data_IF_957776986819
#
_entry.id   IF_957776986819
#
_cell.length_a   1.000
_cell.length_b   1.000
_cell.length_c   1.000
_cell.angle_alpha   90.00
_cell.angle_beta   90.00
_cell.angle_gamma   90.00
#
_symmetry.space_group_name_H-M   'P 1'
#
loop_
_entity.id
_entity.type
_entity.pdbx_description
1 polymer ?
#
# COMPACT_ATOMS: atom_id res chain seq x y z
N UNK A 1 -5.55 -12.30 -7.73
CA UNK A 1 -7.05 -12.95 -8.61
C UNK A 1 -6.71 -12.49 -9.83
N UNK A 2 -7.32 -13.43 -10.72
CA UNK A 2 -7.50 -12.95 -12.29
C UNK A 2 -9.08 -12.41 -12.42
N UNK A 3 -9.48 -11.89 -13.35
CA UNK A 3 -11.12 -11.45 -13.59
C UNK A 3 -11.15 -12.41 -14.13
N UNK A 4 -12.32 -12.96 -14.05
CA UNK A 4 -13.20 -13.90 -14.46
C UNK A 4 -13.34 -14.54 -16.27
N UNK A 5 -13.71 -13.16 -16.75
CA UNK A 5 -14.26 -12.92 -18.17
C UNK A 5 -12.88 -12.46 -18.93
N UNK A 6 -12.11 -11.25 -18.10
CA UNK A 6 -11.11 -10.47 -18.96
C UNK A 6 -9.76 -10.72 -18.30
N UNK A 7 -9.23 -12.04 -19.11
CA UNK A 7 -7.98 -12.36 -18.82
C UNK A 7 -6.96 -11.53 -18.72
N UNK A 8 -6.51 -10.49 -19.09
CA UNK A 8 -5.27 -9.36 -18.89
C UNK A 8 -5.70 -8.12 -18.03
N UNK A 9 -7.23 -8.41 -16.86
CA UNK A 9 -7.01 -7.53 -15.75
C UNK A 9 -7.13 -8.84 -14.82
N UNK A 10 -6.37 -8.44 -13.70
CA UNK A 10 -5.96 -8.95 -12.25
C UNK A 10 -5.99 -8.09 -10.79
N UNK A 11 -6.31 -8.63 -10.04
CA UNK A 11 -6.05 -7.46 -8.57
C UNK A 11 -5.55 -8.47 -7.06
N UNK A 12 -5.16 -7.71 -6.57
CA UNK A 12 -4.49 -8.48 -5.28
C UNK A 12 -5.17 -7.47 -4.27
N UNK A 13 -5.92 -7.65 -3.45
CA UNK A 13 -6.62 -6.52 -2.79
C UNK A 13 -5.66 -7.22 -1.47
N UNK A 14 -5.72 -5.85 -0.41
CA UNK A 14 -4.64 -6.75 0.96
C UNK A 14 -5.57 -7.63 1.73
N UNK A 15 -6.91 -7.72 1.59
CA UNK A 15 -7.87 -8.67 2.57
C UNK A 15 -9.33 -9.02 1.87
N UNK A 16 -9.98 -9.80 1.86
CA UNK A 16 -11.35 -10.21 2.26
C UNK A 16 -11.90 -10.98 3.14
N UNK A 17 -12.91 -10.54 3.86
CA UNK A 17 -13.63 -11.01 5.20
C UNK A 17 -13.99 -12.21 4.94
N UNK A 18 -13.96 -13.40 5.00
CA UNK A 18 -13.91 -14.70 4.21
C UNK A 18 -15.00 -15.35 6.02
N UNK A 19 -15.22 -14.33 6.70
CA UNK A 19 -15.58 -15.62 8.42
C UNK A 19 -16.02 -14.25 9.30
N UNK A 20 -17.02 -14.10 9.52
CA UNK A 20 -17.23 -13.12 11.20
C UNK A 20 -16.99 -13.92 12.34
N UNK A 21 -16.52 -13.42 13.17
CA UNK A 21 -16.16 -14.24 14.52
C UNK A 21 -17.62 -13.80 15.17
N UNK A 22 -18.13 -13.23 15.06
CA UNK A 22 -19.68 -12.76 15.42
C UNK A 22 -20.98 -13.55 15.30
N UNK A 23 -20.82 -14.29 13.66
CA UNK A 23 -22.06 -15.11 13.09
C UNK A 23 -22.46 -13.88 12.32
N UNK A 24 -22.06 -12.11 12.31
CA UNK A 24 -22.35 -11.41 11.70
C UNK A 24 -22.06 -11.09 10.12
N UNK A 25 -22.80 -12.03 9.34
CA UNK A 25 -22.75 -11.99 7.51
C UNK A 25 -22.74 -10.74 7.15
N UNK A 26 -22.83 -9.71 7.88
CA UNK A 26 -22.96 -8.27 7.27
C UNK A 26 -21.77 -7.47 6.85
N UNK A 27 -20.37 -8.67 7.07
CA UNK A 27 -19.19 -7.91 6.58
C UNK A 27 -18.39 -8.75 5.52
N UNK A 28 -19.29 -10.08 5.68
CA UNK A 28 -18.70 -11.09 4.54
C UNK A 28 -18.65 -10.96 3.22
N UNK A 29 -17.66 -11.19 2.35
CA UNK A 29 -17.19 -10.71 1.06
C UNK A 29 -16.87 -9.20 1.00
N UNK A 30 -16.44 -8.59 2.44
CA UNK A 30 -15.78 -7.08 2.35
C UNK A 30 -14.62 -7.09 1.65
N UNK A 31 -14.50 -6.23 1.12
CA UNK A 31 -12.96 -6.43 0.85
C UNK A 31 -12.46 -5.06 1.99
N UNK A 32 -11.31 -5.80 1.96
CA UNK A 32 -9.83 -3.99 2.37
C UNK A 32 -9.09 -3.90 1.34
N UNK A 33 -8.72 -2.75 1.71
CA UNK A 33 -7.15 -2.38 1.21
C UNK A 33 -6.70 -1.25 2.28
N UNK A 34 -5.71 -1.33 2.51
CA UNK A 34 -4.87 -0.44 3.58
C UNK A 34 -3.99 0.05 2.80
N UNK A 35 -3.52 1.88 2.95
CA UNK A 35 -2.94 2.79 2.99
C UNK A 35 -1.93 3.23 4.11
N UNK A 36 -0.56 2.91 3.90
CA UNK A 36 0.36 3.48 5.12
C UNK A 36 0.66 4.95 5.01
N UNK A 37 0.71 5.95 5.28
CA UNK A 37 0.38 6.89 4.73
C UNK A 37 2.23 7.46 5.61
N UNK A 38 2.95 7.86 5.00
CA UNK A 38 4.21 8.24 4.65
C UNK A 38 4.25 9.94 5.26
N UNK A 39 4.18 10.53 4.31
CA UNK A 39 4.20 11.98 4.32
C UNK A 39 3.30 12.81 4.11
N UNK A 40 2.08 12.42 3.57
CA UNK A 40 1.09 13.08 3.13
C UNK A 40 0.00 12.86 4.40
N UNK A 41 -0.71 14.04 4.35
CA UNK A 41 -2.33 14.42 5.03
C UNK A 41 -2.69 13.74 5.37
N UNK A 42 -3.47 12.70 6.12
CA UNK A 42 -4.31 11.78 5.63
C UNK A 42 -5.96 12.71 6.22
N UNK A 43 -6.95 12.95 4.99
CA UNK A 43 -8.30 13.59 5.07
C UNK A 43 -9.47 13.02 5.22
N UNK A 44 -9.21 11.35 5.41
CA UNK A 44 -10.81 10.71 5.05
C UNK A 44 -11.31 10.76 4.05
N UNK A 45 -10.76 11.41 2.80
CA UNK A 45 -11.15 11.09 1.45
C UNK A 45 -9.99 10.53 1.11
N UNK A 46 -10.57 9.21 0.41
CA UNK A 46 -9.37 8.15 -0.83
C UNK A 46 -8.84 9.20 -1.99
N UNK A 47 -8.27 9.14 -2.22
CA UNK A 47 -7.29 9.56 -3.87
C UNK A 47 -7.82 9.16 -4.83
N UNK A 48 -8.28 10.01 -6.15
CA UNK A 48 -9.33 9.01 -7.29
C UNK A 48 -8.18 8.22 -7.78
N UNK A 49 -6.58 7.80 -7.53
CA UNK A 49 -6.31 6.78 -7.99
C UNK A 49 -6.23 5.60 -7.28
N UNK A 50 -6.40 5.72 -5.95
CA UNK A 50 -7.08 4.77 -4.82
C UNK A 50 -8.42 4.28 -5.18
N UNK A 51 -9.32 4.99 -5.58
CA UNK A 51 -10.42 5.08 -5.94
C UNK A 51 -10.61 3.79 -6.99
N UNK A 52 -9.94 4.35 -8.19
CA UNK A 52 -9.65 3.25 -9.12
C UNK A 52 -9.35 2.26 -9.11
N UNK A 53 -7.89 2.22 -8.45
CA UNK A 53 -7.52 0.92 -7.68
C UNK A 53 -8.26 -0.23 -7.05
N UNK A 54 -9.73 0.32 -6.40
CA UNK A 54 -10.41 -0.39 -5.47
C UNK A 54 -11.81 -0.78 -6.73
N UNK A 55 -12.19 0.01 -7.53
CA UNK A 55 -13.01 -0.14 -8.53
C UNK A 55 -12.80 -1.29 -8.98
N UNK A 56 -11.17 -1.36 -9.92
CA UNK A 56 -10.64 -2.31 -10.25
C UNK A 56 -10.89 -3.78 -9.51
N UNK A 57 -10.36 -3.87 -8.34
CA UNK A 57 -10.39 -4.64 -7.23
C UNK A 57 -11.50 -5.21 -7.29
N UNK A 58 -12.82 -4.32 -6.77
CA UNK A 58 -13.76 -4.82 -6.75
C UNK A 58 -14.15 -5.65 -8.09
N UNK A 59 -14.29 -5.30 -9.31
CA UNK A 59 -14.43 -5.84 -10.55
C UNK A 59 -13.88 -6.94 -10.54
N UNK A 60 -12.61 -7.38 -10.52
CA UNK A 60 -12.26 -8.41 -10.62
C UNK A 60 -12.49 -9.53 -9.32
N UNK A 61 -12.75 -8.91 -8.14
CA UNK A 61 -13.20 -10.11 -7.17
C UNK A 61 -14.73 -10.29 -7.29
N UNK A 62 -15.48 -9.63 -7.85
CA UNK A 62 -17.25 -9.85 -7.82
C UNK A 62 -17.77 -9.10 -6.89
N UNK A 63 -16.74 -8.38 -5.84
CA UNK A 63 -17.32 -8.06 -4.85
C UNK A 63 -17.96 -6.35 -4.74
N UNK A 64 -19.01 -6.09 -3.66
CA UNK A 64 -19.49 -4.72 -3.78
C UNK A 64 -19.20 -3.81 -3.25
N UNK A 65 -18.54 -4.05 -2.21
CA UNK A 65 -17.63 -2.92 -1.05
C UNK A 65 -16.36 -3.22 -0.75
N UNK A 66 -15.90 -2.14 -0.43
CA UNK A 66 -14.15 -2.11 0.30
C UNK A 66 -14.14 -0.96 1.61
N UNK A 67 -13.46 -1.59 2.47
CA UNK A 67 -13.20 -0.65 3.20
C UNK A 67 -11.78 -0.33 3.00
N UNK A 68 -11.58 1.12 2.80
CA UNK A 68 -10.81 1.78 2.42
C UNK A 68 -10.12 2.42 3.50
N UNK A 69 -8.94 1.66 4.07
CA UNK A 69 -8.29 1.89 5.11
C UNK A 69 -6.93 3.19 5.34
N UNK A 70 -6.92 3.78 5.77
CA UNK A 70 -5.91 4.61 5.82
C UNK A 70 -5.39 4.91 6.93
N UNK A 71 -4.14 4.55 7.05
CA UNK A 71 -3.25 4.82 8.78
C UNK A 71 -1.94 5.50 8.91
N UNK A 72 -1.72 6.37 9.56
CA UNK A 72 -0.46 7.24 9.69
C UNK A 72 0.43 6.86 10.75
N UNK A 73 1.33 6.62 10.78
CA UNK A 73 2.23 5.73 11.96
C UNK A 73 3.23 7.05 12.39
N UNK A 74 3.85 7.20 13.54
CA UNK A 74 4.96 7.55 14.07
C UNK A 74 6.23 6.76 13.94
N UNK A 75 6.94 5.95 13.40
CA UNK A 75 7.87 5.02 13.28
C UNK A 75 9.36 5.25 13.57
N UNK A 76 9.67 6.69 13.83
CA UNK A 76 10.89 7.10 14.82
C UNK A 76 10.79 8.00 15.75
N UNK A 77 10.20 6.96 16.94
CA UNK A 77 10.14 7.40 18.35
C UNK A 77 11.94 6.87 18.77
N UNK A 78 12.52 7.13 19.30
CA UNK A 78 13.50 6.88 20.41
C UNK A 78 12.90 5.88 21.35
N UNK A 79 13.35 5.31 22.05
CA UNK A 79 13.04 4.00 23.05
C UNK A 79 13.23 4.86 24.46
N UNK A 80 14.01 5.92 24.89
CA UNK A 80 13.02 6.93 25.73
C UNK A 80 12.12 7.85 25.39
N UNK A 81 11.63 8.73 24.42
CA UNK A 81 10.60 9.39 24.20
C UNK A 81 9.20 8.15 23.74
N UNK A 82 9.60 7.13 23.57
CA UNK A 82 8.42 6.13 23.92
C UNK A 82 8.18 6.05 25.52
N UNK A 83 8.99 5.24 26.19
CA UNK A 83 8.75 5.02 27.31
C UNK A 83 7.78 6.27 28.07
N UNK A 84 8.61 7.47 27.84
CA UNK A 84 8.29 8.76 28.23
C UNK A 84 6.76 9.20 28.14
N UNK A 85 6.06 8.38 26.87
CA UNK A 85 4.65 9.06 26.38
C UNK A 85 4.05 8.06 26.92
N UNK A 86 4.29 6.59 27.27
CA UNK A 86 3.61 5.76 28.31
C UNK A 86 3.31 6.37 29.26
N UNK A 87 4.57 6.40 30.45
CA UNK A 87 4.60 6.76 31.10
C UNK A 87 3.39 8.10 31.63
N UNK A 88 3.63 9.32 30.46
CA UNK A 88 2.58 10.42 30.84
C UNK A 88 1.20 10.19 30.13
N UNK A 89 0.92 8.64 29.55
CA UNK A 89 -0.30 8.82 28.84
C UNK A 89 -0.61 9.65 27.64
N UNK A 90 0.47 10.44 27.02
CA UNK A 90 0.45 10.80 25.88
C UNK A 90 0.79 10.11 24.59
N UNK A 91 0.82 8.54 24.53
CA UNK A 91 1.08 7.95 23.58
C UNK A 91 -0.39 7.44 22.64
N UNK A 92 -0.26 7.46 21.31
CA UNK A 92 -0.81 6.97 20.57
C UNK A 92 -1.94 5.79 21.07
N UNK A 93 -3.39 5.50 20.60
CA UNK A 93 -4.38 4.43 21.25
C UNK A 93 -3.64 3.06 20.76
N UNK A 94 -3.06 2.90 19.54
CA UNK A 94 -2.24 1.64 19.57
C UNK A 94 -0.90 2.01 18.93
N UNK A 95 -0.47 1.03 19.31
CA UNK A 95 1.24 1.66 19.71
C UNK A 95 2.12 0.09 20.09
N UNK A 96 3.30 -0.14 19.49
CA UNK A 96 4.26 -1.53 20.05
C UNK A 96 5.73 -1.02 19.54
N UNK A 97 6.03 -2.01 19.28
CA UNK A 97 7.74 -2.16 19.11
C UNK A 97 7.79 -3.51 18.01
N UNK A 98 8.61 -3.30 17.20
CA UNK A 98 8.86 -4.46 16.49
C UNK A 98 10.57 -4.35 16.26
N UNK A 99 11.34 -5.51 16.78
CA UNK A 99 12.12 -6.37 17.05
C UNK A 99 13.41 -6.85 15.60
N UNK A 100 14.35 -5.99 14.59
CA UNK A 100 14.83 -6.54 13.80
C UNK A 100 15.87 -7.34 14.01
N UNK A 101 16.46 -8.73 13.99
CA UNK A 101 17.25 -9.88 13.95
C UNK A 101 17.76 -9.96 12.32
N UNK A 102 19.32 -9.98 12.02
CA UNK A 102 20.05 -11.02 11.47
C UNK A 102 20.10 -12.35 11.71
N UNK A 103 19.45 -13.12 10.79
CA UNK A 103 19.34 -14.72 10.92
C UNK A 103 20.91 -15.48 10.21
N UNK A 104 21.87 -15.41 10.58
CA UNK A 104 22.90 -15.86 10.15
C UNK A 104 23.33 -17.37 9.77
N UNK A 105 23.09 -17.93 8.84
CA UNK A 105 23.21 -19.13 8.72
C UNK A 105 24.64 -20.04 8.73
N UNK A 106 24.10 -21.09 9.06
CA UNK A 106 25.54 -21.98 9.45
C UNK A 106 26.28 -22.62 7.91
N UNK A 107 25.95 -22.60 6.77
CA UNK A 107 26.43 -22.67 5.40
C UNK A 107 26.30 -21.19 5.12
N UNK A 108 27.86 -21.23 4.65
CA UNK A 108 28.14 -19.49 4.25
C UNK A 108 28.06 -19.43 2.22
N UNK A 109 27.35 -20.96 2.21
CA UNK A 109 26.69 -20.17 0.90
C UNK A 109 24.88 -19.68 0.48
N UNK A 110 24.37 -19.67 1.68
CA UNK A 110 22.84 -19.07 1.85
C UNK A 110 23.46 -17.38 2.35
N UNK A 111 22.96 -16.75 1.63
CA UNK A 111 22.48 -15.22 2.11
C UNK A 111 21.95 -15.17 3.69
N UNK A 112 22.45 -14.31 4.76
CA UNK A 112 21.83 -13.64 6.10
C UNK A 112 20.08 -13.24 5.69
N UNK A 113 19.06 -13.95 6.20
CA UNK A 113 17.82 -13.26 6.59
C UNK A 113 17.53 -12.09 7.49
N UNK A 114 16.74 -11.16 6.98
CA UNK A 114 16.15 -10.83 8.27
C UNK A 114 15.20 -11.63 8.77
N UNK A 115 15.40 -11.07 10.20
CA UNK A 115 13.81 -12.15 11.23
C UNK A 115 13.53 -10.71 11.87
N UNK A 116 11.96 -11.02 11.98
CA UNK A 116 11.38 -9.67 12.50
C UNK A 116 10.70 -10.36 13.83
N UNK A 117 10.13 -9.72 15.26
CA UNK A 117 9.70 -10.41 16.00
C UNK A 117 8.88 -8.84 16.85
N UNK A 118 7.18 -9.19 16.57
CA UNK A 118 6.66 -8.48 16.97
C UNK A 118 5.77 -8.23 18.18
N UNK A 119 5.95 -6.96 19.05
CA UNK A 119 5.25 -7.12 20.74
C UNK A 119 3.80 -7.06 20.25
N UNK A 120 3.36 -7.68 21.60
CA UNK A 120 1.80 -7.61 21.68
C UNK A 120 1.57 -5.49 21.11
N UNK A 121 0.65 -5.38 20.99
CA UNK A 121 0.43 -4.29 20.92
C UNK A 121 -0.54 -3.41 22.43
N UNK A 122 0.05 -2.67 22.32
CA UNK A 122 -0.98 -1.40 23.39
C UNK A 122 0.21 -1.73 24.82
N UNK A 123 0.95 -2.71 24.90
CA UNK A 123 1.56 -3.37 26.46
C UNK A 123 1.96 -1.55 27.14
N UNK A 124 1.67 -1.68 28.32
CA UNK A 124 2.09 -0.65 29.67
C UNK A 124 3.77 -0.76 29.35
N UNK A 125 4.45 -0.16 29.79
CA UNK A 125 6.38 -0.35 29.97
C UNK A 125 6.65 -1.35 30.84
N UNK A 126 5.35 -1.55 32.13
CA UNK A 126 5.89 -2.72 32.71
C UNK A 126 5.95 -4.12 31.92
N UNK A 127 4.38 -4.23 31.24
CA UNK A 127 4.33 -5.68 30.40
C UNK A 127 4.91 -5.60 29.52
N UNK A 128 5.54 -4.08 29.00
CA UNK A 128 6.79 -4.56 27.81
C UNK A 128 8.29 -5.24 28.40
N UNK A 129 8.36 -4.81 29.45
CA UNK A 129 9.86 -5.13 30.33
C UNK A 129 9.36 -6.89 30.48
N UNK A 130 8.17 -7.38 31.01
CA UNK A 130 7.83 -8.58 31.20
C UNK A 130 7.70 -9.60 29.95
N UNK A 131 7.09 -8.97 29.09
CA UNK A 131 7.13 -10.16 27.37
C UNK A 131 8.47 -9.91 26.72
N UNK A 132 9.68 -8.78 26.90
CA UNK A 132 11.54 -8.95 26.80
C UNK A 132 11.75 -10.47 27.32
N UNK A 133 11.52 -10.36 28.94
CA UNK A 133 11.56 -11.22 29.49
C UNK A 133 11.39 -12.40 29.33
N UNK A 134 10.30 -12.47 29.02
CA UNK A 134 9.86 -14.13 29.60
C UNK A 134 9.27 -14.59 28.11
N UNK A 135 9.21 -13.86 27.05
CA UNK A 135 8.78 -14.23 25.42
C UNK A 135 10.56 -14.55 24.49
N UNK A 136 11.02 -12.90 24.95
CA UNK A 136 12.50 -12.57 23.81
C UNK A 136 13.68 -13.09 24.01
N UNK A 137 13.69 -13.26 25.33
CA UNK A 137 15.22 -13.75 26.23
C UNK A 137 15.37 -15.13 25.81
N UNK A 138 13.80 -15.82 26.27
CA UNK A 138 14.63 -17.58 26.12
C UNK A 138 13.90 -17.76 24.58
N UNK A 139 13.75 -17.13 23.76
CA UNK A 139 13.39 -17.42 22.27
C UNK A 139 14.56 -17.24 21.67
N UNK A 140 15.47 -16.15 22.05
CA UNK A 140 16.98 -15.77 21.76
C UNK A 140 17.98 -16.72 22.15
N UNK A 141 17.61 -17.35 23.16
CA UNK A 141 18.60 -18.63 23.97
C UNK A 141 18.44 -19.88 23.22
N UNK A 142 17.20 -20.22 22.29
CA UNK A 142 16.82 -21.37 21.62
C UNK A 142 17.28 -20.85 20.24
N UNK A 143 17.91 -19.74 19.41
CA UNK A 143 17.83 -19.18 18.34
C UNK A 143 19.32 -18.52 18.05
N UNK A 144 20.37 -18.88 18.97
CA UNK A 144 21.74 -18.37 18.84
C UNK A 144 22.16 -17.61 17.56
N UNK A 145 21.52 -18.70 16.68
CA UNK A 145 21.99 -17.73 15.27
C UNK A 145 21.53 -16.18 14.68
N UNK A 146 20.70 -15.99 15.93
CA UNK A 146 19.89 -14.76 15.38
C UNK A 146 20.77 -13.22 16.70
N UNK A 147 21.37 -12.04 15.63
CA UNK A 147 22.13 -11.51 15.68
C UNK A 147 20.69 -9.98 15.76
N UNK A 148 20.82 -9.13 16.58
CA UNK A 148 20.39 -7.78 17.33
C UNK A 148 20.61 -6.67 16.15
N UNK A 149 19.37 -6.57 15.43
CA UNK A 149 20.04 -4.73 14.56
C UNK A 149 19.64 -3.81 15.43
N UNK A 150 17.84 -3.61 15.21
CA UNK A 150 17.47 -2.87 15.93
C UNK A 150 15.83 -3.16 16.50
N UNK A 151 15.47 -2.13 17.63
CA UNK A 151 14.19 -1.96 17.56
C UNK A 151 13.31 -0.63 17.39
N UNK A 152 12.35 -1.13 16.73
CA UNK A 152 11.88 0.09 15.96
C UNK A 152 10.23 0.53 17.07
N UNK A 153 10.32 2.10 17.42
CA UNK A 153 8.93 1.86 18.63
C UNK A 153 8.20 2.47 17.79
N UNK A 154 6.87 2.59 17.83
CA UNK A 154 5.75 3.23 16.76
C UNK A 154 4.55 3.19 17.52
N UNK A 155 4.10 4.64 17.24
CA UNK A 155 1.83 4.65 17.40
C UNK A 155 1.60 5.00 16.76
N UNK A 156 0.02 4.68 16.45
CA UNK A 156 -0.79 5.26 15.64
C UNK A 156 -1.30 6.38 15.67
N UNK A 157 -0.62 7.32 15.03
CA UNK A 157 -1.17 8.91 14.90
C UNK A 157 -2.76 8.81 14.64
N UNK A 158 -3.36 8.37 13.67
CA UNK A 158 -4.35 8.70 13.04
C UNK A 158 -4.92 7.45 11.95
N UNK A 159 -5.85 7.62 11.86
CA UNK A 159 -6.39 6.64 10.38
C UNK A 159 -7.87 6.86 10.72
N UNK A 160 -8.00 6.37 9.28
CA UNK A 160 -9.80 6.72 8.38
C UNK A 160 -10.10 5.25 7.37
N UNK A 161 -11.37 5.15 8.02
CA UNK A 161 -11.84 4.08 7.40
C UNK A 161 -13.29 4.69 6.64
N UNK A 162 -12.92 4.72 5.01
CA UNK A 162 -13.98 4.90 4.12
C UNK A 162 -14.39 3.07 3.26
N UNK A 163 -15.47 3.51 3.20
CA UNK A 163 -16.61 2.61 2.73
C UNK A 163 -16.65 2.87 1.63
N UNK A 164 -16.24 2.15 0.18
CA UNK A 164 -16.32 2.43 -1.33
C UNK A 164 -17.34 1.38 -2.06
N UNK A 165 -18.16 1.70 -2.19
CA UNK A 165 -18.84 0.90 -3.06
C UNK A 165 -18.72 0.54 -4.95
N UNK A 166 -18.43 -1.06 -5.43
CA UNK A 166 -18.12 -0.92 -6.74
C UNK A 166 -19.52 -0.08 -7.60
N UNK A 167 -18.70 0.54 -8.52
CA UNK A 167 -19.70 1.56 -9.66
C UNK A 167 -19.48 0.52 -11.16
N UNK A 168 -20.34 -0.17 -11.18
CA UNK A 168 -19.86 -1.13 -12.82
C UNK A 168 -20.02 -0.11 -13.64
N UNK A 169 -21.14 1.11 -13.93
CA UNK A 169 -21.18 2.04 -15.29
C UNK A 169 -19.65 2.56 -14.99
N UNK A 170 -18.71 3.03 -14.56
CA UNK A 170 -17.91 3.40 -14.33
C UNK A 170 -16.68 2.49 -15.04
N UNK A 171 -17.14 1.43 -14.72
CA UNK A 171 -16.23 0.16 -15.14
C UNK A 171 -16.08 -0.04 -16.62
N UNK A 172 -17.81 -0.17 -16.33
CA UNK A 172 -18.10 -0.34 -17.98
C UNK A 172 -17.54 0.88 -19.35
N UNK A 173 -17.66 2.01 -18.36
CA UNK A 173 -17.09 3.20 -19.43
C UNK A 173 -15.44 3.13 -19.59
N UNK A 174 -15.27 3.02 -18.86
CA UNK A 174 -13.44 2.97 -19.00
C UNK A 174 -12.44 1.44 -19.47
N UNK A 175 -13.57 0.14 -19.53
CA UNK A 175 -13.15 -1.27 -19.74
C UNK A 175 -12.66 -0.53 -21.43
N UNK A 176 -13.41 -0.63 -22.30
CA UNK A 176 -12.81 0.30 -23.90
C UNK A 176 -11.34 0.82 -23.84
N UNK A 177 -11.00 1.74 -22.72
CA UNK A 177 -9.67 2.18 -23.07
C UNK A 177 -8.54 1.30 -22.33
N UNK A 178 -9.25 0.53 -21.53
CA UNK A 178 -8.07 -0.66 -20.68
C UNK A 178 -7.63 -1.54 -21.54
N UNK A 179 -9.29 -1.82 -22.85
CA UNK A 179 -8.84 -3.16 -24.12
C UNK A 179 -7.88 -2.44 -24.98
N UNK A 180 -7.97 -1.01 -25.60
CA UNK A 180 -6.80 -0.31 -26.37
C UNK A 180 -5.22 -0.37 -26.03
N UNK A 181 -5.14 -0.09 -24.32
CA UNK A 181 -4.48 0.14 -23.72
C UNK A 181 -3.26 -1.39 -23.69
N UNK A 182 -4.12 -2.46 -23.74
CA UNK A 182 -3.93 -3.91 -23.48
C UNK A 182 -3.49 -4.46 -24.84
N UNK A 183 -4.00 -3.70 -26.64
CA UNK A 183 -3.71 -4.29 -27.56
C UNK A 183 -2.46 -3.46 -27.83
N UNK A 184 -2.50 -2.62 -27.32
CA UNK A 184 -0.65 -1.61 -27.70
C UNK A 184 0.06 -2.51 -27.08
N UNK A 185 0.10 -3.05 -25.79
CA UNK A 185 1.33 -4.01 -25.17
C UNK A 185 1.49 -5.16 -25.87
N UNK A 186 0.58 -5.74 -26.62
CA UNK A 186 0.37 -6.87 -27.35
C UNK A 186 1.22 -6.78 -28.80
N UNK A 187 0.64 -5.77 -28.94
CA UNK A 187 1.15 -5.13 -30.44
C UNK A 187 2.84 -4.67 -29.98
N UNK A 188 3.22 -4.37 -29.10
CA UNK A 188 4.62 -3.42 -28.84
C UNK A 188 5.65 -5.02 -28.30
N UNK A 189 4.88 -5.96 -27.46
CA UNK A 189 4.97 -7.20 -27.24
C UNK A 189 6.23 -7.88 -28.70
N UNK A 190 5.09 -8.60 -29.25
CA UNK A 190 5.16 -8.99 -30.92
C UNK A 190 6.04 -8.44 -31.43
N UNK A 191 6.37 -6.73 -31.48
CA UNK A 191 7.39 -5.87 -32.04
C UNK A 191 8.56 -6.43 -31.27
N UNK A 192 9.05 -6.48 -30.27
CA UNK A 192 10.01 -6.84 -29.63
C UNK A 192 10.34 -8.26 -29.42
N UNK A 193 9.55 -9.31 -29.40
CA UNK A 193 9.96 -10.91 -29.79
C UNK A 193 10.27 -11.42 -31.28
N UNK A 194 10.27 -10.33 -32.28
CA UNK A 194 10.44 -10.13 -33.89
C UNK A 194 11.55 -9.60 -34.08
N UNK A 195 12.27 -8.82 -33.12
CA UNK A 195 13.45 -7.87 -33.09
C UNK A 195 14.60 -8.58 -33.01
N UNK A 196 15.10 -9.33 -34.02
CA UNK A 196 15.96 -10.14 -33.96
C UNK A 196 17.51 -9.38 -33.59
N UNK A 197 17.58 -8.04 -33.48
CA UNK A 197 18.58 -6.98 -33.08
C UNK A 197 18.77 -6.26 -31.76
N UNK A 198 17.62 -6.86 -31.09
CA UNK A 198 17.24 -6.50 -29.58
C UNK A 198 17.50 -5.01 -29.30
N UNK A 199 17.46 -4.29 -30.48
CA UNK A 199 17.63 -2.68 -30.64
C UNK A 199 16.11 -1.75 -30.32
N UNK A 200 14.93 -2.67 -30.49
CA UNK A 200 13.99 -2.24 -29.80
C UNK A 200 13.17 -2.29 -28.82
N UNK A 201 13.95 -3.44 -28.03
CA UNK A 201 13.76 -3.61 -26.81
C UNK A 201 14.99 -2.52 -25.70
N UNK A 202 15.70 -2.31 -26.29
CA UNK A 202 16.76 -1.37 -25.64
C UNK A 202 15.89 0.18 -25.60
N UNK A 203 15.05 0.58 -26.90
CA UNK A 203 14.13 1.81 -26.72
C UNK A 203 12.86 1.60 -26.38
N UNK A 204 12.50 0.51 -26.11
CA UNK A 204 11.19 0.79 -25.32
C UNK A 204 11.81 0.43 -23.66
N UNK A 205 12.61 -0.35 -23.33
CA UNK A 205 12.76 -0.19 -22.26
C UNK A 205 14.74 0.10 -21.59
N UNK A 206 14.60 1.85 -21.68
CA UNK A 206 16.30 1.78 -21.77
C UNK A 206 16.61 1.89 -20.80
N UNK A 207 18.41 1.36 -19.92
CA UNK A 207 18.76 0.97 -18.90
C UNK A 207 18.83 2.31 -18.49
N UNK A 208 17.98 2.64 -17.30
CA UNK A 208 18.46 3.74 -16.33
C UNK A 208 19.85 4.35 -16.43
N UNK A 209 19.78 5.00 -17.04
CA UNK A 209 21.36 5.80 -16.79
C UNK A 209 20.84 6.95 -15.88
N UNK A 210 21.59 7.17 -14.63
CA UNK A 210 21.19 7.60 -13.63
C UNK A 210 21.46 9.19 -14.21
N UNK A 211 20.99 9.00 -15.19
CA UNK A 211 20.43 11.31 -15.85
C UNK A 211 19.52 11.37 -15.93
N UNK A 212 18.64 12.43 -15.34
CA UNK A 212 17.52 13.28 -15.56
C UNK A 212 16.16 12.53 -16.99
N UNK A 213 15.81 11.59 -16.38
CA UNK A 213 14.24 11.52 -17.63
C UNK A 213 13.66 12.42 -17.18
N UNK A 214 12.91 13.41 -18.75
CA UNK A 214 12.22 14.01 -19.06
C UNK A 214 11.14 12.72 -18.65
N UNK A 215 10.04 12.70 -18.16
CA UNK A 215 9.10 12.05 -17.74
C UNK A 215 7.67 11.64 -19.00
N UNK A 216 8.42 11.31 -19.80
CA UNK A 216 6.97 11.02 -20.92
C UNK A 216 5.60 10.64 -19.73
N UNK A 217 4.53 11.87 -20.18
CA UNK A 217 3.69 11.79 -19.18
C UNK A 217 2.67 11.00 -19.73
N UNK A 218 2.48 9.63 -18.99
CA UNK A 218 2.14 8.60 -19.60
C UNK A 218 0.48 8.65 -18.74
N UNK A 219 -0.33 9.56 -19.38
CA UNK A 219 -1.59 10.13 -17.82
C UNK A 219 -2.33 8.88 -17.16
N UNK A 220 -1.62 8.12 -16.95
CA UNK A 220 -1.69 6.63 -16.27
C UNK A 220 -1.34 6.75 -15.21
N UNK A 221 -1.63 6.83 -13.67
CA UNK A 221 -1.24 6.41 -12.64
C UNK A 221 -0.09 5.82 -12.00
N UNK A 222 1.18 6.54 -12.17
CA UNK A 222 2.71 6.05 -11.63
C UNK A 222 2.86 7.49 -11.02
N UNK A 223 2.35 8.18 -10.47
CA UNK A 223 2.54 9.73 -9.50
C UNK A 223 2.48 9.39 -8.18
N UNK A 224 4.23 9.12 -7.63
CA UNK A 224 4.55 8.95 -5.81
C UNK A 224 3.47 10.55 -5.54
N UNK A 225 2.89 10.19 -4.28
CA UNK A 225 2.30 11.27 -3.59
C UNK A 225 3.46 12.06 -3.17
N UNK A 226 4.83 12.22 -2.94
CA UNK A 226 6.23 12.88 -2.92
C UNK A 226 6.25 13.84 -3.98
N UNK A 227 6.12 13.62 -4.84
CA UNK A 227 6.27 14.45 -6.22
C UNK A 227 5.39 15.52 -6.65
N UNK A 228 3.78 15.30 -5.86
CA UNK A 228 2.74 16.58 -5.91
C UNK A 228 3.60 17.16 -5.04
N UNK A 229 3.31 17.08 -3.91
CA UNK A 229 3.76 18.48 -2.86
C UNK A 229 5.13 18.78 -2.87
N UNK A 230 5.96 18.04 -3.48
CA UNK A 230 7.62 18.86 -4.11
C UNK A 230 7.03 19.94 -5.35
N UNK A 231 6.45 20.12 -5.85
CA UNK A 231 5.78 20.34 -6.98
C UNK A 231 5.08 21.63 -7.29
N UNK A 232 4.21 22.01 -5.91
CA UNK A 232 3.07 22.95 -5.30
C UNK A 232 3.56 24.60 -5.85
N UNK A 233 5.26 25.09 -6.32
CA UNK A 233 4.97 26.41 -6.91
C UNK A 233 4.88 26.35 -8.12
N UNK A 234 4.98 25.30 -9.15
CA UNK A 234 4.40 25.48 -10.33
C UNK A 234 3.67 24.61 -10.76
N UNK A 235 2.46 25.23 -11.37
CA UNK A 235 1.59 25.65 -11.88
C UNK A 235 -0.55 25.87 -11.65
N UNK A 236 -0.73 26.32 -11.67
CA UNK A 236 -2.05 26.98 -11.58
C UNK A 236 -2.94 26.20 -12.69
N UNK A 237 -2.75 25.93 -13.87
CA UNK A 237 -3.54 25.35 -14.90
C UNK A 237 -3.55 23.88 -14.39
N UNK A 238 -2.65 23.04 -13.94
CA UNK A 238 -2.43 21.48 -13.68
C UNK A 238 -3.91 22.04 -12.32
N UNK A 239 -4.03 22.99 -11.69
CA UNK A 239 -5.06 22.60 -10.63
C UNK A 239 -6.49 23.06 -11.21
N UNK A 240 -7.06 23.30 -12.60
CA UNK A 240 -8.03 23.77 -13.21
C UNK A 240 -8.45 22.36 -13.87
N UNK A 241 -7.53 21.67 -14.19
CA UNK A 241 -7.98 20.02 -15.19
C UNK A 241 -8.52 19.33 -13.77
N UNK A 242 -7.45 19.41 -12.65
CA UNK A 242 -8.19 18.94 -11.23
C UNK A 242 -9.36 19.38 -10.83
N UNK A 243 -9.50 20.10 -10.79
CA UNK A 243 -10.91 20.73 -9.94
C UNK A 243 -12.20 20.25 -10.89
N UNK A 244 -11.71 20.34 -12.45
CA UNK A 244 -12.82 20.00 -13.38
C UNK A 244 -13.23 18.49 -13.95
N UNK A 245 -12.26 17.63 -13.60
CA UNK A 245 -12.12 16.32 -13.17
C UNK A 245 -13.22 15.82 -12.08
N UNK A 246 -12.85 16.57 -10.88
CA UNK A 246 -13.55 16.09 -9.08
C UNK A 246 -14.84 16.75 -9.43
N UNK A 247 -15.27 17.67 -10.57
CA UNK A 247 -16.63 18.20 -10.72
C UNK A 247 -17.48 17.34 -11.35
N UNK A 248 -16.98 16.56 -12.42
CA UNK A 248 -17.48 15.63 -13.77
C UNK A 248 -17.69 14.20 -12.52
N UNK A 249 -16.95 13.81 -11.70
CA UNK A 249 -17.18 12.59 -10.85
C UNK A 249 -18.33 12.90 -10.11
N UNK A 250 -18.28 14.19 -9.30
CA UNK A 250 -19.19 14.20 -8.18
C UNK A 250 -20.89 14.17 -8.80
N UNK A 251 -20.71 14.94 -10.39
CA UNK A 251 -21.83 14.79 -11.26
C UNK A 251 -22.49 13.88 -11.69
N UNK A 252 -21.68 12.74 -11.45
CA UNK A 252 -22.12 11.16 -11.83
C UNK A 252 -22.48 10.13 -10.73
N UNK A 253 -22.53 10.82 -9.61
CA UNK A 253 -23.20 9.90 -8.23
C UNK A 253 -24.65 10.65 -7.87
N UNK A 254 -25.15 12.02 -8.29
CA UNK A 254 -26.55 12.73 -8.46
C UNK A 254 -27.59 12.42 -9.23
N UNK A 255 -27.34 11.56 -10.25
CA UNK A 255 -28.47 11.62 -10.77
C UNK A 255 -29.05 9.83 -11.24
N UNK A 256 -28.94 9.36 -10.24
CA UNK A 256 -29.46 8.37 -10.12
C UNK A 256 -29.37 7.12 -8.87
#
# INVERSE_FOLDING_TARGET
IRHPEICHIGASPDGIVTQDSENNDLLLGRMLEIKCLYSRRLTGIPLYKYWVQVQIQLEVCELEYCDFFECKFNENLSEETFFEKLENGTIGEYHGNIIEYTEVSKDSSESSKTKWIYSPINLSATEYLKWKDNEIAPFLDENSNLWYNKTFYWELIKYSNVTIKRNRKWFEHVKPKIDLFWSDVLEKRNQIDNDNTGKLEKIMFPKKETNKIEAMKLDICMIDDDYIENNKSKNEETKQKYKKIKTDICLIDDEF
#
